data_IF_412260174142
#
_entry.id   IF_412260174142
#
_cell.length_a   1.000
_cell.length_b   1.000
_cell.length_c   1.000
_cell.angle_alpha   90.00
_cell.angle_beta   90.00
_cell.angle_gamma   90.00
#
_symmetry.space_group_name_H-M   'P 1'
#
loop_
_entity.id
_entity.type
_entity.pdbx_description
1 polymer ?
#
# COMPACT_ATOMS: atom_id res chain seq x y z
N UNK A 1 -3.36 16.69 4.06
CA UNK A 1 -4.50 15.78 3.50
C UNK A 1 -3.67 14.18 3.48
N UNK A 2 -4.17 13.21 4.05
CA UNK A 2 -3.92 11.95 4.09
C UNK A 2 -3.26 11.25 2.37
N UNK A 3 -1.80 10.21 2.87
CA UNK A 3 -1.35 9.62 2.48
C UNK A 3 -1.94 8.31 2.44
N UNK A 4 -2.53 7.31 1.42
CA UNK A 4 -2.95 6.28 1.20
C UNK A 4 -1.24 5.02 1.05
N UNK A 5 -0.91 4.40 1.62
CA UNK A 5 -0.58 3.01 1.22
C UNK A 5 -0.83 1.73 1.54
N UNK A 6 -0.85 0.67 0.67
CA UNK A 6 -1.80 -0.34 0.62
C UNK A 6 -0.82 -1.20 -0.15
N UNK A 7 -0.82 -2.63 0.01
CA UNK A 7 -0.43 -4.04 -0.50
C UNK A 7 -1.30 -4.22 -1.81
N UNK A 8 -1.31 -5.29 -3.06
CA UNK A 8 -1.95 -5.10 -3.97
C UNK A 8 -1.34 -6.99 -4.53
N UNK A 9 -2.04 -7.89 -4.26
CA UNK A 9 -1.98 -8.98 -4.54
C UNK A 9 -1.63 -9.28 -5.86
N UNK A 10 -1.34 -10.70 -6.46
CA UNK A 10 -1.63 -11.41 -7.42
C UNK A 10 -3.22 -11.77 -7.69
N UNK A 11 -3.38 -12.34 -6.15
CA UNK A 11 -5.05 -13.03 -6.22
C UNK A 11 -6.12 -11.89 -5.94
N UNK A 12 -6.83 -12.31 -7.11
CA UNK A 12 -8.18 -10.97 -7.53
C UNK A 12 -8.77 -11.04 -6.55
N UNK A 13 -9.07 -11.71 -5.48
CA UNK A 13 -10.07 -11.60 -4.04
C UNK A 13 -10.75 -10.57 -3.06
N UNK A 14 -9.12 -9.70 -3.02
CA UNK A 14 -8.87 -8.96 -2.35
C UNK A 14 -8.88 -7.29 -3.52
N UNK A 15 -8.73 -7.19 -4.75
CA UNK A 15 -8.92 -5.99 -5.62
C UNK A 15 -9.96 -5.14 -5.37
N UNK A 16 -11.08 -5.84 -4.97
CA UNK A 16 -12.06 -5.04 -4.96
C UNK A 16 -11.98 -4.35 -3.66
N UNK A 17 -11.60 -4.78 -2.52
CA UNK A 17 -11.60 -4.29 -1.18
C UNK A 17 -10.89 -2.87 -1.60
N UNK A 18 -9.40 -3.15 -2.45
CA UNK A 18 -8.53 -2.16 -2.64
C UNK A 18 -8.85 -0.94 -3.67
N UNK A 19 -10.24 -1.84 -4.53
CA UNK A 19 -10.49 -0.72 -5.67
C UNK A 19 -11.90 0.38 -4.84
N UNK A 20 -12.62 0.16 -3.85
CA UNK A 20 -13.29 0.49 -2.95
C UNK A 20 -12.09 2.04 -1.87
N UNK A 21 -11.23 1.64 -1.58
CA UNK A 21 -10.41 2.67 -1.06
C UNK A 21 -9.85 3.51 -1.82
N UNK A 22 -9.42 2.90 -3.09
CA UNK A 22 -9.05 3.99 -3.83
C UNK A 22 -9.94 5.32 -4.45
N UNK A 23 -11.15 4.74 -4.83
CA UNK A 23 -12.54 5.41 -4.80
C UNK A 23 -12.78 6.51 -3.53
N UNK A 24 -12.20 6.57 -2.05
CA UNK A 24 -12.16 7.60 -1.75
C UNK A 24 -11.78 9.01 -1.63
N UNK A 25 -12.34 10.01 -1.66
CA UNK A 25 -12.14 11.05 -2.15
C UNK A 25 -10.71 11.72 -1.05
N UNK A 26 -10.54 11.31 -0.07
CA UNK A 26 -9.74 12.30 1.12
C UNK A 26 -8.67 11.79 0.77
N UNK A 27 -8.20 11.24 0.03
CA UNK A 27 -6.76 10.57 -0.28
C UNK A 27 -5.82 11.77 -1.22
N UNK A 28 -5.18 12.16 -0.95
CA UNK A 28 -4.17 13.30 -1.54
C UNK A 28 -3.34 12.35 -2.99
N UNK A 29 -2.38 11.01 -2.40
CA UNK A 29 -1.59 10.40 -2.99
C UNK A 29 -2.17 8.80 -2.54
N UNK A 30 -1.60 8.02 -3.42
CA UNK A 30 -2.22 6.58 -3.06
C UNK A 30 -0.86 5.50 -3.55
N UNK A 31 -0.03 5.05 -2.88
CA UNK A 31 0.94 4.04 -3.43
C UNK A 31 0.48 2.67 -3.31
N UNK A 32 0.11 1.65 -4.22
CA UNK A 32 0.13 0.19 -4.20
C UNK A 32 1.10 -0.41 -4.55
N UNK A 33 1.82 -0.60 -3.11
CA UNK A 33 2.90 -1.63 -3.31
C UNK A 33 2.59 -3.43 -4.51
N UNK A 34 3.20 -3.28 -5.27
CA UNK A 34 2.53 -4.78 -6.02
C UNK A 34 3.39 -5.47 -7.04
N UNK A 35 3.48 -6.66 -7.63
CA UNK A 35 3.97 -6.77 -8.79
C UNK A 35 3.89 -6.59 -10.25
N UNK A 36 4.90 -7.43 -11.09
CA UNK A 36 4.61 -6.56 -12.72
C UNK A 36 3.41 -7.05 -12.76
N UNK A 37 2.43 -8.20 -12.69
CA UNK A 37 1.13 -8.35 -12.66
C UNK A 37 0.19 -7.44 -12.40
N UNK A 38 0.29 -7.28 -10.67
CA UNK A 38 -0.84 -5.96 -10.67
C UNK A 38 -0.29 -5.17 -11.14
N UNK A 39 0.61 -4.39 -11.68
CA UNK A 39 0.95 -3.10 -12.51
C UNK A 39 0.20 -2.86 -13.35
N UNK A 40 0.14 -4.07 -14.60
CA UNK A 40 -0.47 -4.47 -15.93
C UNK A 40 -2.05 -4.61 -15.68
N UNK A 41 -2.22 -5.05 -14.88
CA UNK A 41 -4.02 -5.79 -14.33
C UNK A 41 -4.69 -5.31 -14.11
N UNK A 42 -4.16 -4.23 -12.42
CA UNK A 42 -5.28 -3.22 -11.93
C UNK A 42 -5.41 -1.78 -12.36
N UNK A 43 -6.40 -1.43 -12.28
CA UNK A 43 -6.86 0.12 -13.37
C UNK A 43 -7.05 1.03 -12.20
N UNK A 44 -6.03 1.56 -11.81
CA UNK A 44 -5.74 3.29 -11.09
C UNK A 44 -6.29 4.71 -11.83
N UNK A 45 -6.79 5.44 -10.46
CA UNK A 45 -6.76 6.68 -10.73
C UNK A 45 -5.70 8.12 -10.87
N UNK A 46 -6.03 8.99 -11.28
CA UNK A 46 -4.51 9.51 -11.36
C UNK A 46 -3.85 9.76 -10.33
N UNK A 47 -4.57 9.81 -9.26
CA UNK A 47 -3.42 10.44 -7.54
C UNK A 47 -2.66 8.82 -7.25
N UNK A 48 -3.03 7.98 -7.91
CA UNK A 48 -2.53 6.38 -7.29
C UNK A 48 -1.19 6.03 -8.08
N UNK A 49 -0.37 5.59 -8.12
CA UNK A 49 0.80 5.14 -7.96
C UNK A 49 0.99 3.63 -7.55
N UNK A 50 1.13 2.99 -8.81
CA UNK A 50 1.61 1.17 -8.58
C UNK A 50 2.71 1.55 -8.81
N UNK A 51 3.23 0.99 -7.65
CA UNK A 51 5.02 0.39 -7.39
C UNK A 51 5.19 -1.27 -7.09
N UNK A 52 6.02 -1.72 -8.48
CA UNK A 52 6.06 -2.71 -8.72
C UNK A 52 7.80 -3.74 -7.85
N UNK A 53 7.21 -4.57 -7.34
CA UNK A 53 8.92 -4.79 -6.74
C UNK A 53 8.81 -5.97 -6.81
N UNK A 54 10.08 -7.01 -6.73
CA UNK A 54 9.99 -8.14 -6.62
C UNK A 54 9.70 -9.24 -5.43
N UNK A 55 8.69 -9.39 -5.21
CA UNK A 55 7.92 -10.56 -3.89
C UNK A 55 8.22 -11.76 -4.02
N UNK A 56 9.34 -12.31 -4.74
CA UNK A 56 10.39 -13.41 -4.65
C UNK A 56 11.34 -13.48 -4.12
N UNK A 57 11.79 -12.46 -3.74
CA UNK A 57 13.43 -12.45 -2.70
C UNK A 57 12.78 -12.30 -1.19
N UNK A 58 14.30 -12.35 -0.35
CA UNK A 58 13.99 -12.27 0.85
C UNK A 58 13.28 -11.28 1.97
N UNK A 59 12.48 -12.01 2.61
CA UNK A 59 12.01 -10.30 3.65
C UNK A 59 12.98 -9.13 3.91
N UNK A 60 13.88 -9.36 3.92
CA UNK A 60 15.09 -8.19 4.02
C UNK A 60 15.49 -7.29 3.04
N UNK A 61 15.80 -7.86 1.65
CA UNK A 61 15.69 -7.43 0.37
C UNK A 61 14.27 -6.75 -0.23
N UNK A 62 13.20 -7.36 0.51
CA UNK A 62 12.00 -7.21 -0.02
C UNK A 62 11.88 -5.64 0.66
N UNK A 63 11.80 -5.42 2.23
CA UNK A 63 11.74 -4.33 3.47
C UNK A 63 12.82 -3.64 2.13
N UNK A 64 13.73 -3.92 2.11
CA UNK A 64 15.10 -2.55 1.24
C UNK A 64 14.48 -1.86 -0.03
N UNK A 65 13.47 -2.81 -0.55
CA UNK A 65 13.62 -2.19 -2.09
C UNK A 65 11.90 -1.32 -2.16
N UNK A 66 11.05 -1.65 -0.99
CA UNK A 66 10.19 -0.58 -0.41
C UNK A 66 10.20 0.55 -0.09
N UNK A 67 11.50 0.36 1.19
CA UNK A 67 11.71 1.43 1.99
C UNK A 67 12.14 2.03 0.84
N UNK A 68 13.33 2.34 -0.23
CA UNK A 68 14.04 2.84 -1.24
C UNK A 68 12.53 3.35 -2.07
N UNK A 69 11.80 2.60 -2.19
CA UNK A 69 10.53 2.89 -3.44
C UNK A 69 9.74 4.16 -2.54
N UNK A 70 9.74 4.21 -1.47
CA UNK A 70 8.80 5.04 -0.71
C UNK A 70 9.40 6.42 0.09
N UNK A 71 10.61 6.39 0.39
CA UNK A 71 11.59 7.08 1.28
C UNK A 71 11.63 8.57 0.31
N UNK A 72 11.51 8.88 -0.77
CA UNK A 72 11.62 10.10 -1.44
C UNK A 72 9.90 10.67 -2.24
N UNK A 73 8.53 9.64 -1.91
CA UNK A 73 7.43 9.87 -2.18
C UNK A 73 6.70 10.46 -0.70
N UNK A 74 7.07 9.66 0.15
CA UNK A 74 5.74 10.11 1.33
C UNK A 74 6.27 11.63 2.15
N UNK A 75 5.31 12.55 1.78
CA UNK A 75 5.35 13.83 2.61
C UNK A 75 4.83 14.13 3.78
N UNK A 76 3.94 13.37 4.45
CA UNK A 76 3.34 13.87 5.78
C UNK A 76 4.08 12.79 6.41
N UNK A 77 4.13 13.39 7.66
CA UNK A 77 4.63 12.59 8.97
C UNK A 77 3.71 11.07 9.19
N UNK A 78 2.66 11.00 8.96
CA UNK A 78 1.74 9.76 8.86
C UNK A 78 1.18 9.52 7.94
N UNK A 79 0.82 8.07 7.71
CA UNK A 79 0.47 7.43 6.34
C UNK A 79 -0.60 6.79 7.01
N UNK A 80 -1.58 6.21 5.86
CA UNK A 80 -2.70 5.65 6.19
C UNK A 80 -2.32 4.27 5.78
N UNK A 81 -2.64 3.11 6.80
CA UNK A 81 -2.27 1.82 5.78
C UNK A 81 -3.05 0.74 5.64
N UNK A 82 -3.44 -0.16 4.44
CA UNK A 82 -4.05 -0.57 4.39
C UNK A 82 -3.66 -2.06 4.38
N UNK A 83 -3.50 -3.57 4.87
CA UNK A 83 -2.97 -4.76 4.83
C UNK A 83 -4.27 -5.96 4.35
N UNK A 84 -5.12 -5.73 3.53
CA UNK A 84 -6.23 -6.71 3.55
C UNK A 84 -5.49 -7.47 2.33
N UNK A 85 -5.17 -7.01 1.24
CA UNK A 85 -4.24 -7.46 0.18
C UNK A 85 -3.11 -7.68 0.47
N UNK A 86 -2.40 -8.76 -0.07
CA UNK A 86 -0.92 -9.40 -0.01
C UNK A 86 -1.09 -10.61 0.77
N UNK A 87 0.41 -11.02 0.98
CA UNK A 87 0.95 -11.89 2.17
C UNK A 87 1.29 -11.46 3.32
N UNK A 88 1.61 -11.93 4.16
CA UNK A 88 2.00 -11.61 5.44
C UNK A 88 3.36 -11.49 5.29
N UNK A 89 4.20 -11.66 4.51
CA UNK A 89 5.95 -11.17 3.95
C UNK A 89 5.89 -10.17 3.43
N UNK A 90 4.73 -9.65 2.52
CA UNK A 90 4.78 -8.37 2.05
C UNK A 90 4.16 -7.32 3.02
N UNK A 91 3.70 -7.87 3.91
CA UNK A 91 2.95 -6.80 5.17
C UNK A 91 4.04 -6.77 6.04
N UNK A 92 4.79 -7.68 6.39
CA UNK A 92 6.15 -7.50 7.17
C UNK A 92 7.22 -6.83 6.89
N UNK A 93 7.55 -6.79 5.57
CA UNK A 93 8.20 -5.96 4.89
C UNK A 93 7.54 -4.30 4.46
N UNK A 94 6.59 -3.91 4.24
CA UNK A 94 6.09 -3.06 4.19
C UNK A 94 6.06 -2.10 5.62
N UNK A 95 5.66 -2.87 6.59
CA UNK A 95 5.69 -1.95 8.09
C UNK A 95 6.95 -1.71 8.33
N UNK A 96 7.61 -2.92 8.04
CA UNK A 96 9.23 -2.26 8.64
C UNK A 96 9.73 -1.16 7.63
N UNK A 97 9.52 -1.09 6.58
CA UNK A 97 9.89 -0.41 5.78
C UNK A 97 9.58 0.94 6.29
N UNK A 98 8.24 1.26 6.77
CA UNK A 98 7.56 2.41 7.25
C UNK A 98 8.23 2.74 8.42
N UNK A 99 8.10 2.05 9.43
CA UNK A 99 9.09 1.89 11.12
C UNK A 99 10.25 2.09 10.37
N UNK A 100 11.30 2.09 9.69
CA UNK A 100 12.41 2.66 9.55
C UNK A 100 12.52 3.58 9.23
N UNK A 101 11.38 4.61 8.32
CA UNK A 101 11.44 5.48 7.88
C UNK A 101 10.79 6.87 8.53
N UNK A 102 10.10 6.65 9.74
CA UNK A 102 9.77 7.14 11.09
C UNK A 102 8.83 7.69 11.01
N UNK A 103 8.13 7.32 9.65
CA UNK A 103 6.38 8.26 9.44
C UNK A 103 5.41 7.31 10.43
N UNK A 104 4.76 7.93 10.97
CA UNK A 104 3.28 7.53 11.96
C UNK A 104 2.54 6.43 11.04
N UNK A 105 1.79 5.25 12.04
CA UNK A 105 0.89 4.55 10.90
C UNK A 105 -0.59 4.70 11.22
N UNK A 106 -1.73 5.06 10.19
CA UNK A 106 -2.76 4.78 10.93
C UNK A 106 -3.31 3.54 9.99
N UNK A 107 -4.19 2.66 11.00
CA UNK A 107 -4.31 0.98 10.13
C UNK A 107 -5.77 1.63 9.71
N UNK A 108 -6.27 1.20 8.49
CA UNK A 108 -7.41 1.61 7.82
C UNK A 108 -8.13 0.59 6.82
N UNK A 109 -9.60 0.42 6.97
CA UNK A 109 -9.65 -0.96 6.22
C UNK A 109 -11.53 -0.52 5.70
N UNK A 110 -11.98 -0.87 4.60
CA UNK A 110 -13.29 -0.71 4.61
C UNK A 110 -14.32 -1.72 4.89
N UNK A 111 -14.85 -1.08 5.70
CA UNK A 111 -16.22 -2.05 6.71
C UNK A 111 -17.05 -1.57 6.23
N UNK A 112 -18.66 -2.13 6.59
CA UNK A 112 -19.72 -1.76 6.46
C UNK A 112 -20.03 -0.46 6.34
N UNK A 113 -19.77 0.27 7.46
CA UNK A 113 -19.71 1.30 7.14
C UNK A 113 -19.09 2.68 6.48
N UNK A 114 -18.11 1.97 5.57
CA UNK A 114 -17.11 2.80 4.41
C UNK A 114 -16.06 2.43 5.44
N UNK A 115 -14.50 3.60 4.78
CA UNK A 115 -13.55 3.32 4.81
C UNK A 115 -13.38 4.19 6.52
N UNK A 116 -12.80 3.36 7.06
CA UNK A 116 -12.51 3.51 9.01
C UNK A 116 -11.57 3.12 9.14
N UNK A 117 -10.56 4.22 9.89
CA UNK A 117 -9.75 3.77 11.01
C UNK A 117 -9.93 2.94 12.14
N UNK A 118 -9.18 1.54 12.10
CA UNK A 118 -9.46 0.76 13.01
C UNK A 118 -8.48 0.23 14.06
#
# INVERSE_FOLDING_TARGET
MPELIACLSTGKGTWGHVARLLSDNTWDKIYLITNDYGKENFTVNPKTELLSVNMSQGLKELRDEIHEKLKDKIKDTEVAVNLVSGTGKEHMALMSALLKLGVGIRLIAVTKDGVEVI
#
